data_IF_681134006925
#
_entry.id   IF_681134006925
#
_cell.length_a   1.000
_cell.length_b   1.000
_cell.length_c   1.000
_cell.angle_alpha   90.00
_cell.angle_beta   90.00
_cell.angle_gamma   90.00
#
_symmetry.space_group_name_H-M   'P 1'
#
loop_
_entity.id
_entity.type
_entity.pdbx_description
1 polymer ?
#
# COMPACT_ATOMS: atom_id res chain seq x y z
N UNK A 1 -9.83 -14.55 11.65
CA UNK A 1 -9.13 -13.12 12.65
C UNK A 1 -7.88 -12.71 12.34
N UNK A 2 -6.77 -12.97 11.08
CA UNK A 2 -5.69 -12.03 11.12
C UNK A 2 -5.35 -11.86 9.36
N UNK A 3 -6.91 -11.90 8.61
CA UNK A 3 -6.49 -12.13 7.00
C UNK A 3 -6.41 -10.39 6.70
N UNK A 4 -7.57 -9.77 7.26
CA UNK A 4 -7.47 -8.34 7.04
C UNK A 4 -6.56 -7.40 7.42
N UNK A 5 -5.65 -7.74 8.75
CA UNK A 5 -4.32 -7.20 9.09
C UNK A 5 -3.32 -7.45 8.56
N UNK A 6 -2.80 -8.63 7.89
CA UNK A 6 -2.02 -8.79 6.83
C UNK A 6 -1.58 -7.98 5.82
N UNK A 7 -3.06 -7.80 4.95
CA UNK A 7 -2.92 -6.92 4.22
C UNK A 7 -2.53 -5.33 4.06
N UNK A 8 -2.76 -4.87 5.44
CA UNK A 8 -2.64 -3.56 5.65
C UNK A 8 -0.80 -3.48 5.78
N UNK A 9 -0.54 -4.42 6.63
CA UNK A 9 0.79 -4.60 6.71
C UNK A 9 1.80 -4.51 5.44
N UNK A 10 1.39 -5.52 4.53
CA UNK A 10 1.60 -5.37 3.34
C UNK A 10 2.02 -3.93 2.44
N UNK A 11 0.46 -3.97 2.75
CA UNK A 11 0.00 -2.06 2.09
C UNK A 11 1.14 -1.34 2.36
N UNK A 12 1.05 -1.19 3.92
CA UNK A 12 2.12 -0.16 4.48
C UNK A 12 3.73 -0.78 4.47
N UNK A 13 4.15 -1.52 4.47
CA UNK A 13 5.19 -1.86 4.43
C UNK A 13 5.93 -1.39 2.70
N UNK A 14 5.64 -1.76 1.77
CA UNK A 14 4.87 -1.27 0.37
C UNK A 14 5.18 0.09 -0.34
N UNK A 15 4.33 0.75 0.93
CA UNK A 15 4.44 2.42 0.48
C UNK A 15 5.99 2.82 1.38
N UNK A 16 5.97 2.39 2.37
CA UNK A 16 7.11 2.55 3.02
C UNK A 16 8.28 2.32 1.75
N UNK A 17 8.52 1.22 1.44
CA UNK A 17 9.45 0.76 0.74
C UNK A 17 9.87 1.85 -0.58
N UNK A 18 8.74 2.31 -1.22
CA UNK A 18 8.58 3.38 -2.34
C UNK A 18 9.07 4.24 -2.34
N UNK A 19 8.64 5.04 -0.82
CA UNK A 19 9.26 6.24 -0.41
C UNK A 19 11.01 6.10 0.15
N UNK A 20 11.34 5.18 0.19
CA UNK A 20 12.39 4.73 0.77
C UNK A 20 13.17 4.73 -1.02
N UNK A 21 12.64 4.06 -1.37
CA UNK A 21 13.50 4.14 -3.11
C UNK A 21 13.39 5.33 -3.43
N UNK A 22 12.22 6.24 -3.37
CA UNK A 22 12.55 7.66 -3.82
C UNK A 22 13.09 8.45 -2.98
N UNK A 23 13.40 8.35 -1.70
CA UNK A 23 14.92 8.97 -1.35
C UNK A 23 15.80 8.50 -1.53
N UNK A 24 16.72 7.65 -2.25
CA UNK A 24 17.77 7.50 -2.40
C UNK A 24 17.80 7.17 -4.35
N UNK A 25 17.38 7.78 -4.92
CA UNK A 25 16.85 7.88 -6.38
C UNK A 25 16.64 7.02 -7.04
N UNK A 26 16.39 6.02 -6.26
CA UNK A 26 16.08 4.81 -7.55
C UNK A 26 14.23 4.59 -7.79
N UNK A 27 13.72 5.60 -7.54
CA UNK A 27 12.36 5.77 -8.11
C UNK A 27 12.37 7.15 -8.34
N UNK A 28 11.40 7.32 -8.94
CA UNK A 28 11.44 8.98 -9.79
C UNK A 28 9.55 9.08 -9.26
N UNK A 29 9.21 10.97 -9.03
CA UNK A 29 8.39 10.91 -8.36
C UNK A 29 6.50 10.44 -9.02
N UNK A 30 6.70 10.36 -10.25
CA UNK A 30 5.56 9.32 -10.95
C UNK A 30 5.46 7.93 -10.54
N UNK A 31 6.98 7.44 -10.63
CA UNK A 31 6.86 5.98 -10.38
C UNK A 31 6.50 5.56 -8.68
N UNK A 32 6.67 6.55 -7.82
CA UNK A 32 6.32 6.38 -6.57
C UNK A 32 5.09 6.70 -6.71
N UNK A 33 4.29 7.42 -7.07
CA UNK A 33 2.54 7.42 -6.90
C UNK A 33 2.18 6.23 -7.57
N UNK A 34 2.15 6.00 -9.00
CA UNK A 34 1.91 4.82 -9.44
C UNK A 34 2.10 3.44 -8.48
N UNK A 35 3.15 3.65 -8.03
CA UNK A 35 3.33 1.86 -6.88
C UNK A 35 2.29 2.58 -5.74
N UNK A 36 2.18 3.06 -5.14
CA UNK A 36 1.55 4.09 -4.03
C UNK A 36 0.26 3.58 -4.39
N UNK A 37 -0.33 4.62 -4.99
CA UNK A 37 -1.91 4.38 -5.27
C UNK A 37 -2.57 3.02 -5.40
N UNK A 38 -2.41 1.94 -6.13
CA UNK A 38 -2.87 0.70 -5.83
C UNK A 38 -2.53 0.28 -4.57
N UNK A 39 -1.47 0.45 -3.68
CA UNK A 39 -1.62 -0.01 -2.24
C UNK A 39 -2.23 0.38 -1.34
N UNK A 40 -2.59 1.51 -1.84
CA UNK A 40 -3.94 2.22 -0.77
C UNK A 40 -5.16 1.80 -1.28
N UNK A 41 -4.98 1.53 -2.29
CA UNK A 41 -6.62 0.78 -2.57
C UNK A 41 -6.66 -0.13 -2.48
N UNK A 42 -6.06 -1.41 -2.54
CA UNK A 42 -5.91 -2.44 -1.55
C UNK A 42 -6.42 -2.95 -0.38
N UNK A 43 -5.82 -1.62 0.57
CA UNK A 43 -5.80 -1.42 1.92
C UNK A 43 -7.36 -0.84 2.34
N UNK A 44 -7.63 -0.08 1.14
CA UNK A 44 -9.47 0.64 1.70
C UNK A 44 -10.75 -0.25 0.99
N UNK A 45 -10.25 -1.28 -0.39
CA UNK A 45 -11.42 -1.83 -0.85
C UNK A 45 -11.79 -3.30 0.60
N UNK A 46 -10.42 -4.00 1.10
CA UNK A 46 -10.75 -4.83 1.97
C UNK A 46 -11.85 -4.25 3.16
N UNK A 47 -11.26 -3.09 3.73
CA UNK A 47 -11.76 -2.37 5.07
C UNK A 47 -13.44 -2.19 4.12
N UNK A 48 -13.84 -2.18 3.21
CA UNK A 48 -15.03 -2.08 2.99
C UNK A 48 -16.11 -3.54 2.62
N UNK A 49 -15.56 -4.74 2.43
CA UNK A 49 -15.62 -5.77 2.20
C UNK A 49 -15.82 -6.37 3.81
N UNK A 50 -15.10 -6.14 4.81
CA UNK A 50 -15.57 -6.99 5.95
C UNK A 50 -16.23 -6.25 6.79
N UNK A 51 -16.66 -4.36 6.71
CA UNK A 51 -17.80 -3.85 7.13
C UNK A 51 -19.10 -4.08 6.66
N UNK A 52 -19.28 -4.94 5.64
CA UNK A 52 -20.05 -5.56 4.69
C UNK A 52 -20.85 -6.64 5.20
N UNK A 53 -19.98 -7.58 5.92
CA UNK A 53 -20.24 -9.32 6.15
C UNK A 53 -20.65 -9.21 7.93
#
# INVERSE_FOLDING_TARGET
>A
FLAGKKTYITAVTGIVAAIGAYLIGEMDLVQTFQTIWPLITVAFLRKGVEDTL
#
